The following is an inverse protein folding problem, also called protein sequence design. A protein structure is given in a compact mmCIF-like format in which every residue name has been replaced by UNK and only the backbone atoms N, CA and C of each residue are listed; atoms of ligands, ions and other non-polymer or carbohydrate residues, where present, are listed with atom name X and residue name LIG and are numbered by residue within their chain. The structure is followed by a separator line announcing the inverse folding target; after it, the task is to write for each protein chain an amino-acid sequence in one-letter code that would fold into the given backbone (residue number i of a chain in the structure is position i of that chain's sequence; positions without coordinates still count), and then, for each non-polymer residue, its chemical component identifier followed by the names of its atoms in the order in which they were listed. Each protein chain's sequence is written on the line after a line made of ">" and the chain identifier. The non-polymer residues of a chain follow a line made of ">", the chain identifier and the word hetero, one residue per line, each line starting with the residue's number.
data_IF_313651757210
#
_entry.id   IF_313651757210
#
_cell.length_a   1.000
_cell.length_b   1.000
_cell.length_c   1.000
_cell.angle_alpha   90.00
_cell.angle_beta   90.00
_cell.angle_gamma   90.00
#
_symmetry.space_group_name_H-M   'P 1'
#
loop_
_entity.id
_entity.type
_entity.pdbx_description
1 polymer ?
#
# COMPACT_ATOMS: atom_id res chain seq x y z
N UNK A 1 9.81 -2.23 24.25
CA UNK A 1 9.93 -3.10 23.61
C UNK A 1 10.52 -4.30 23.29
N UNK A 2 9.91 -5.99 22.71
CA UNK A 2 11.24 -6.43 23.00
C UNK A 2 11.76 -6.22 21.07
N UNK A 3 12.65 -6.20 20.50
CA UNK A 3 13.05 -6.10 19.11
C UNK A 3 12.74 -7.15 18.93
N UNK A 4 12.76 -7.52 17.75
CA UNK A 4 12.39 -9.05 16.68
C UNK A 4 13.87 -9.13 16.17
N UNK A 5 13.76 -10.60 16.93
CA UNK A 5 14.99 -11.59 16.04
C UNK A 5 14.83 -11.90 14.69
N UNK A 6 15.65 -10.72 14.22
CA UNK A 6 15.96 -10.85 12.72
C UNK A 6 17.28 -11.45 12.06
N UNK A 7 17.60 -12.49 11.40
CA UNK A 7 18.36 -12.63 10.80
C UNK A 7 19.42 -11.48 10.42
N UNK A 8 21.10 -11.85 10.66
CA UNK A 8 22.07 -10.94 10.66
C UNK A 8 22.12 -10.31 8.97
N UNK A 9 21.65 -10.86 8.15
CA UNK A 9 21.73 -10.10 7.08
C UNK A 9 20.79 -9.36 6.53
N UNK A 10 19.62 -9.31 6.96
CA UNK A 10 18.68 -8.48 6.85
C UNK A 10 19.26 -7.44 8.23
N UNK A 11 19.47 -7.21 8.99
CA UNK A 11 19.81 -5.94 9.71
C UNK A 11 21.23 -5.27 9.04
N UNK A 12 22.00 -6.18 8.23
CA UNK A 12 23.07 -6.05 7.33
C UNK A 12 22.57 -4.72 6.04
N UNK A 13 21.54 -5.01 5.38
CA UNK A 13 20.96 -4.24 4.31
C UNK A 13 19.55 -3.62 4.60
N UNK A 14 19.44 -3.33 5.33
CA UNK A 14 17.67 -3.35 5.69
C UNK A 14 17.67 -2.44 7.22
N UNK A 15 17.22 -1.26 7.79
CA UNK A 15 16.87 -0.53 8.87
C UNK A 15 14.94 -1.18 8.47
N UNK A 16 14.86 -0.91 9.99
CA UNK A 16 13.20 -1.39 10.20
C UNK A 16 12.82 -0.49 11.36
N UNK A 17 11.34 -0.43 10.94
CA UNK A 17 10.45 -0.14 12.06
C UNK A 17 9.36 -1.16 12.07
N UNK A 18 8.90 -2.02 13.56
CA UNK A 18 8.11 -3.31 13.62
C UNK A 18 7.39 -2.65 14.82
N UNK A 19 5.78 -3.04 14.94
CA UNK A 19 5.57 -3.14 16.10
C UNK A 19 4.87 -4.55 16.53
N UNK A 20 5.43 -5.31 17.67
CA UNK A 20 5.15 -6.97 17.79
C UNK A 20 4.19 -6.96 18.03
N UNK A 21 3.69 -8.11 17.84
CA UNK A 21 2.71 -9.87 17.97
C UNK A 21 1.78 -9.62 19.47
N UNK A 22 1.07 -9.10 19.47
CA UNK A 22 0.49 -9.20 21.05
C UNK A 22 -0.41 -10.79 21.62
N UNK A 23 0.42 -11.24 22.64
CA UNK A 23 -0.78 -12.46 22.96
C UNK A 23 -1.59 -12.02 23.77
N UNK A 24 -2.46 -11.72 23.53
CA UNK A 24 -4.02 -11.37 24.72
C UNK A 24 -4.31 -12.68 25.31
N UNK A 25 -4.26 -13.86 25.11
CA UNK A 25 -4.70 -15.74 25.72
C UNK A 25 -3.59 -16.40 26.50
N UNK A 26 -3.47 -17.30 26.71
CA UNK A 26 -3.02 -18.44 27.13
C UNK A 26 -2.48 -19.09 26.22
N UNK A 27 -2.99 -19.27 25.27
CA UNK A 27 -3.36 -20.62 24.40
C UNK A 27 -3.54 -19.79 22.70
N UNK A 28 -3.12 -19.93 21.88
CA UNK A 28 -2.68 -19.38 20.69
C UNK A 28 -1.27 -18.78 19.91
N UNK A 29 -1.54 -18.24 19.19
CA UNK A 29 -0.55 -17.64 18.29
C UNK A 29 -0.76 -16.09 18.74
N UNK A 30 0.44 -15.32 19.17
CA UNK A 30 0.17 -13.87 18.79
C UNK A 30 -0.35 -12.95 17.56
N UNK A 31 -1.31 -12.28 18.00
CA UNK A 31 -2.33 -11.68 17.37
C UNK A 31 -1.75 -10.25 16.75
N UNK A 32 -1.68 -9.59 15.45
CA UNK A 32 -0.42 -9.08 14.63
C UNK A 32 0.67 -8.97 14.41
N UNK A 33 1.22 -7.10 14.98
CA UNK A 33 2.40 -7.51 14.65
C UNK A 33 2.84 -6.98 12.86
N UNK A 34 3.96 -5.84 13.11
CA UNK A 34 4.22 -5.85 11.43
C UNK A 34 5.43 -4.76 11.59
N UNK A 35 6.43 -5.32 10.24
CA UNK A 35 7.43 -5.58 10.51
C UNK A 35 7.51 -4.65 8.69
N UNK A 36 8.04 -3.25 8.93
CA UNK A 36 8.65 -2.86 7.36
C UNK A 36 10.02 -2.76 7.60
N UNK A 37 10.29 -3.23 6.59
CA UNK A 37 12.15 -3.69 6.48
C UNK A 37 12.16 -2.25 4.97
N UNK A 38 13.64 -1.48 5.17
CA UNK A 38 13.39 -0.46 4.00
C UNK A 38 14.66 -0.66 4.18
N UNK A 39 15.33 -0.30 2.88
CA UNK A 39 16.87 -0.64 2.19
C UNK A 39 17.55 0.74 3.07
N UNK A 40 18.97 0.16 3.44
CA UNK A 40 19.94 1.26 4.42
C UNK A 40 20.08 2.43 3.74
N UNK A 41 19.82 2.30 2.16
CA UNK A 41 20.61 3.25 1.22
C UNK A 41 19.43 4.52 1.54
N UNK A 42 18.49 4.21 1.64
CA UNK A 42 17.31 5.09 1.64
C UNK A 42 17.44 6.04 2.73
N UNK A 43 16.71 7.49 3.67
CA UNK A 43 16.84 7.89 4.02
C UNK A 43 14.88 7.89 4.33
N UNK A 44 14.87 7.34 5.57
CA UNK A 44 13.47 7.70 6.15
C UNK A 44 13.06 8.47 7.56
N UNK A 45 12.33 8.99 7.92
CA UNK A 45 11.83 9.17 9.15
C UNK A 45 9.92 8.06 9.50
N UNK A 46 10.06 7.83 10.80
CA UNK A 46 8.82 7.09 11.17
C UNK A 46 7.69 8.53 11.42
N UNK A 47 7.12 8.17 11.18
CA UNK A 47 5.83 9.69 11.30
C UNK A 47 4.56 9.30 12.51
N UNK A 48 4.30 7.71 12.05
CA UNK A 48 3.60 7.08 13.13
C UNK A 48 3.46 5.46 13.04
N UNK A 49 3.77 4.67 14.39
CA UNK A 49 3.55 3.17 14.89
C UNK A 49 2.87 2.61 15.40
N UNK A 50 1.88 1.85 14.99
CA UNK A 50 0.82 1.63 15.68
C UNK A 50 0.46 -0.08 15.43
N UNK A 51 -0.23 -0.48 16.21
CA UNK A 51 -0.87 -2.38 16.21
C UNK A 51 -0.88 -2.52 14.67
N UNK A 52 -2.41 -1.57 14.13
CA UNK A 52 -3.03 -1.72 12.82
C UNK A 52 -1.81 -1.02 11.83
N UNK A 53 -1.10 -0.21 12.23
CA UNK A 53 -0.24 0.64 11.01
C UNK A 53 0.93 0.80 11.27
N UNK A 54 1.94 1.77 9.98
CA UNK A 54 3.12 2.41 10.55
C UNK A 54 3.19 2.88 9.25
N UNK A 55 3.26 4.10 9.45
CA UNK A 55 3.57 5.62 8.58
C UNK A 55 5.13 5.71 8.73
N UNK A 56 5.41 5.92 7.48
CA UNK A 56 7.02 6.68 7.63
C UNK A 56 6.96 7.28 6.39
N UNK A 57 8.00 8.19 6.25
CA UNK A 57 7.99 8.98 5.25
C UNK A 57 9.48 8.90 4.75
N UNK A 58 9.49 8.58 3.44
CA UNK A 58 10.73 8.28 2.41
C UNK A 58 11.18 9.40 1.68
N UNK A 59 12.40 9.72 1.75
CA UNK A 59 13.19 10.77 0.89
C UNK A 59 13.76 10.19 -0.09
N UNK A 60 13.69 11.25 -1.37
CA UNK A 60 13.41 10.30 -2.63
C UNK A 60 14.17 11.25 -3.36
N UNK A 61 15.43 11.94 -3.74
CA UNK A 61 15.41 12.81 -4.74
C UNK A 61 15.49 14.44 -4.07
N UNK A 62 14.03 15.14 -4.45
CA UNK A 62 13.39 16.10 -4.10
C UNK A 62 12.25 15.86 -3.75
N UNK A 63 12.05 14.69 -3.20
CA UNK A 63 10.52 14.52 -3.46
C UNK A 63 10.13 13.42 -1.70
N UNK A 64 9.02 13.55 -1.46
CA UNK A 64 8.32 12.61 -0.24
C UNK A 64 7.57 12.06 -0.09
N UNK A 65 7.80 10.94 -0.16
CA UNK A 65 6.46 9.68 0.15
C UNK A 65 6.32 9.08 1.25
N UNK A 66 5.13 9.46 1.58
CA UNK A 66 4.45 8.82 2.49
C UNK A 66 4.47 7.54 2.63
N UNK A 67 4.93 6.35 2.86
CA UNK A 67 4.02 4.92 3.01
C UNK A 67 3.96 4.50 3.85
N UNK A 68 2.31 3.91 3.90
CA UNK A 68 1.34 3.26 5.23
C UNK A 68 1.57 1.47 4.78
N UNK A 69 1.88 1.11 5.63
CA UNK A 69 1.88 -0.35 5.84
C UNK A 69 1.18 -0.67 7.18
N UNK A 70 -0.04 -1.34 6.26
CA UNK A 70 -1.11 -1.48 7.28
C UNK A 70 -1.49 -3.40 7.43
N UNK A 71 -1.71 -3.84 8.88
CA UNK A 71 -2.46 -4.99 8.91
C UNK A 71 -3.80 -4.49 9.97
N UNK A 72 -4.69 -4.74 9.36
CA UNK A 72 -6.02 -4.76 9.70
C UNK A 72 -7.04 -6.12 10.01
N UNK A 73 -6.75 -5.99 11.51
CA UNK A 73 -7.46 -7.78 12.46
C UNK A 73 -9.18 -7.59 11.14
N UNK A 74 -9.54 -8.93 10.98
CA UNK A 74 -10.85 -8.93 11.04
C UNK A 74 -11.91 -8.38 11.71
N UNK A 75 -11.24 -8.25 12.84
CA UNK A 75 -12.60 -7.67 14.14
C UNK A 75 -12.19 -6.27 14.18
N UNK A 76 -11.31 -5.72 13.87
CA UNK A 76 -11.00 -4.35 13.67
C UNK A 76 -12.43 -3.14 13.23
N UNK A 77 -12.37 -2.13 14.00
CA UNK A 77 -13.58 -1.42 13.48
C UNK A 77 -12.85 -0.53 12.33
N UNK A 78 -12.83 -0.61 11.26
CA UNK A 78 -12.46 0.12 10.24
C UNK A 78 -12.25 1.52 10.47
N UNK A 79 -13.17 2.20 10.74
CA UNK A 79 -13.80 3.88 10.54
C UNK A 79 -13.09 4.26 12.16
N UNK A 80 -12.44 3.73 12.60
CA UNK A 80 -12.31 3.93 13.84
C UNK A 80 -10.81 4.40 13.75
N UNK A 81 -10.13 3.38 13.02
CA UNK A 81 -8.59 3.41 12.62
C UNK A 81 -8.21 4.28 11.74
N UNK A 82 -9.15 4.40 10.41
CA UNK A 82 -8.94 5.41 9.82
C UNK A 82 -9.50 7.33 9.86
N UNK A 83 -9.97 7.02 11.57
CA UNK A 83 -10.32 8.41 11.95
C UNK A 83 -8.94 8.77 12.97
N UNK A 84 -8.47 8.31 13.57
CA UNK A 84 -7.24 7.83 14.05
C UNK A 84 -5.76 8.12 13.32
N UNK A 85 -6.07 7.44 11.85
CA UNK A 85 -4.98 8.11 11.30
C UNK A 85 -5.00 9.40 10.40
N UNK A 86 -6.26 9.71 10.33
CA UNK A 86 -6.71 11.10 9.69
C UNK A 86 -6.40 12.26 10.46
N UNK A 87 -7.00 11.87 11.75
CA UNK A 87 -6.56 12.83 12.78
C UNK A 87 -4.95 12.70 13.46
N UNK A 88 -4.54 11.86 13.38
CA UNK A 88 -2.70 11.85 14.01
C UNK A 88 -1.89 11.75 12.52
N UNK A 89 -2.45 12.12 11.18
CA UNK A 89 -1.30 12.45 10.35
C UNK A 89 -2.38 13.49 9.55
N UNK A 90 -2.97 14.65 10.16
CA UNK A 90 -3.60 15.56 9.05
C UNK A 90 -2.66 16.21 8.52
N UNK A 91 -1.55 17.03 8.74
CA UNK A 91 -0.50 17.40 8.59
C UNK A 91 -0.02 16.65 6.72
N UNK A 92 -0.29 15.55 7.00
CA UNK A 92 0.21 14.85 5.73
C UNK A 92 -1.21 14.84 4.97
N UNK A 93 -2.23 14.53 4.99
CA UNK A 93 -3.80 14.52 4.24
C UNK A 93 -4.02 15.78 4.20
N UNK A 94 -3.36 16.95 4.58
CA UNK A 94 -3.85 18.22 4.43
C UNK A 94 -3.26 19.01 3.32
N UNK A 95 -2.41 18.08 2.63
CA UNK A 95 -1.35 18.67 1.74
C UNK A 95 -1.13 17.43 0.60
N UNK A 96 -2.27 16.99 0.46
CA UNK A 96 -2.51 15.77 -0.63
C UNK A 96 -2.09 16.35 -2.16
N UNK A 97 -2.10 17.30 -2.62
CA UNK A 97 -1.57 18.30 -3.46
C UNK A 97 0.77 17.85 -3.72
N UNK A 98 0.79 18.32 -2.87
CA UNK A 98 2.39 18.12 -2.62
C UNK A 98 3.02 16.74 -2.42
N UNK A 99 2.19 15.78 -1.46
CA UNK A 99 2.50 14.69 -1.23
C UNK A 99 2.38 13.94 -2.09
N UNK A 100 3.10 13.03 -2.25
CA UNK A 100 2.86 11.26 -2.63
C UNK A 100 2.89 10.15 -1.41
N UNK A 101 1.22 9.48 -1.67
CA UNK A 101 0.95 8.57 -0.48
C UNK A 101 0.75 7.48 -1.21
N UNK A 102 1.35 6.37 -0.36
CA UNK A 102 0.77 4.97 -0.99
C UNK A 102 0.71 4.23 0.44
N UNK A 103 -0.43 3.34 0.35
CA UNK A 103 -0.54 2.58 1.45
C UNK A 103 -0.74 1.13 1.07
N UNK A 104 -0.09 0.59 1.84
CA UNK A 104 0.01 -1.18 1.44
C UNK A 104 -0.59 -2.17 2.54
N UNK A 105 -0.98 -3.41 2.39
CA UNK A 105 -1.16 -4.62 3.47
C UNK A 105 -2.39 -5.08 3.16
N UNK A 106 -2.39 -5.86 4.50
CA UNK A 106 -3.27 -7.23 4.58
C UNK A 106 -4.94 -6.30 5.53
N UNK A 107 -5.89 -5.67 4.25
CA UNK A 107 -7.08 -4.99 4.47
C UNK A 107 -7.98 -5.88 5.62
N UNK A 108 -8.07 -7.48 5.61
CA UNK A 108 -8.76 -8.10 5.78
C UNK A 108 -10.10 -7.66 4.83
N UNK A 109 -10.87 -7.41 3.99
CA UNK A 109 -11.75 -6.57 3.56
C UNK A 109 -12.24 -7.07 1.88
N UNK A 110 -13.31 -7.48 1.77
CA UNK A 110 -13.62 -7.52 0.50
C UNK A 110 -14.52 -6.64 -0.32
N UNK A 111 -13.74 -6.40 -1.31
CA UNK A 111 -13.81 -4.64 -2.11
C UNK A 111 -14.65 -5.42 -3.65
N UNK A 112 -14.67 -6.60 -4.26
CA UNK A 112 -15.05 -6.95 -4.96
C UNK A 112 -14.91 -6.03 -6.33
N UNK A 113 -15.14 -5.45 -7.14
CA UNK A 113 -14.56 -4.46 -8.61
C UNK A 113 -15.49 -3.24 -8.13
N UNK A 114 -15.51 -3.13 -6.61
CA UNK A 114 -15.90 -1.59 -6.21
C UNK A 114 -14.60 -0.17 -6.74
N UNK A 115 -14.99 1.18 -6.36
CA UNK A 115 -14.03 2.04 -6.07
C UNK A 115 -13.43 2.30 -7.52
N UNK A 116 -14.35 2.26 -8.92
CA UNK A 116 -14.38 2.80 -10.20
C UNK A 116 -13.84 4.40 -9.77
N UNK A 117 -12.98 4.42 -10.80
CA UNK A 117 -12.74 6.25 -11.25
C UNK A 117 -13.05 6.80 -12.32
N UNK A 118 -12.91 8.16 -12.43
CA UNK A 118 -13.05 8.90 -13.70
C UNK A 118 -11.98 8.64 -14.39
N UNK A 119 -12.02 8.81 -15.79
CA UNK A 119 -11.34 8.53 -17.13
C UNK A 119 -10.16 9.55 -17.23
N UNK A 120 -10.50 11.07 -16.43
CA UNK A 120 -9.46 12.10 -16.86
C UNK A 120 -8.42 12.10 -15.35
N UNK A 121 -9.36 10.98 -14.29
CA UNK A 121 -8.16 11.16 -13.15
C UNK A 121 -6.92 10.20 -13.48
N UNK A 122 -7.06 9.26 -14.33
CA UNK A 122 -6.25 8.37 -14.78
C UNK A 122 -5.55 8.65 -16.06
N UNK A 123 -5.95 9.78 -16.69
CA UNK A 123 -5.48 9.84 -17.84
C UNK A 123 -3.40 10.66 -17.70
N UNK A 124 -2.83 9.82 -18.67
CA UNK A 124 -1.36 9.98 -19.09
C UNK A 124 -0.99 9.24 -17.82
N UNK A 125 -1.31 8.53 -16.97
CA UNK A 125 -0.96 7.55 -15.79
C UNK A 125 -0.24 6.03 -16.79
N UNK A 126 -0.02 5.15 -16.14
CA UNK A 126 -0.24 3.40 -16.07
C UNK A 126 -1.40 2.90 -15.70
N UNK A 127 -2.68 3.41 -15.49
CA UNK A 127 -3.70 2.80 -14.55
C UNK A 127 -5.03 2.48 -15.25
N UNK A 128 -5.75 1.88 -15.37
CA UNK A 128 -7.36 1.26 -15.96
C UNK A 128 -8.09 2.53 -14.84
N UNK A 129 -8.83 2.97 -15.42
CA UNK A 129 -10.02 3.96 -15.00
C UNK A 129 -11.22 2.94 -14.33
N UNK A 130 -11.31 1.75 -14.54
CA UNK A 130 -12.22 0.31 -14.67
C UNK A 130 -11.23 -0.53 -14.00
N UNK A 131 -11.89 -0.87 -12.34
CA UNK A 131 -11.59 -1.68 -11.44
C UNK A 131 -11.60 -2.97 -12.11
N UNK A 132 -11.25 -4.33 -12.38
CA UNK A 132 -11.43 -5.26 -12.26
C UNK A 132 -10.79 -6.65 -11.43
N UNK A 133 -11.50 -7.60 -10.99
CA UNK A 133 -10.91 -8.33 -9.45
C UNK A 133 -11.28 -10.00 -9.97
N UNK A 134 -11.01 -11.11 -9.45
CA UNK A 134 -10.71 -12.63 -10.01
C UNK A 134 -11.93 -12.70 -8.91
N UNK A 135 -11.86 -11.89 -7.37
CA UNK A 135 -12.75 -11.91 -6.23
C UNK A 135 -13.75 -10.91 -6.22
N UNK A 136 -14.70 -11.54 -6.80
CA UNK A 136 -15.91 -10.68 -7.03
C UNK A 136 -17.14 -10.19 -5.66
N UNK A 137 -16.60 -11.12 -4.67
CA UNK A 137 -17.66 -10.37 -3.58
C UNK A 137 -16.98 -9.24 -2.75
N UNK A 138 -18.29 -8.12 -2.28
CA UNK A 138 -18.12 -7.37 -1.28
C UNK A 138 -19.06 -7.66 -0.10
N UNK A 139 -18.42 -7.19 1.28
CA UNK A 139 -19.18 -6.77 2.37
C UNK A 139 -18.87 -5.59 2.82
N UNK A 140 -19.96 -5.71 3.77
CA UNK A 140 -19.99 -3.88 4.25
C UNK A 140 -18.84 -3.25 4.62
N UNK A 141 -17.76 -4.29 5.25
CA UNK A 141 -16.83 -4.12 5.81
C UNK A 141 -15.58 -3.68 4.37
N UNK A 142 -15.82 -4.14 3.70
CA UNK A 142 -14.80 -3.58 1.99
C UNK A 142 -15.76 -2.61 2.02
N UNK A 143 -17.27 -1.89 1.71
CA UNK A 143 -17.60 -1.11 1.37
C UNK A 143 -17.31 0.27 2.63
N UNK A 144 -17.21 0.37 3.88
CA UNK A 144 -16.70 0.66 4.76
C UNK A 144 -14.98 1.36 4.67
N UNK A 145 -13.98 0.46 4.18
CA UNK A 145 -12.80 0.53 3.63
C UNK A 145 -12.62 1.73 2.49
N UNK A 146 -13.59 1.00 1.46
CA UNK A 146 -13.55 2.03 0.50
C UNK A 146 -13.74 3.27 0.98
N UNK A 147 -14.71 3.74 1.27
CA UNK A 147 -15.29 4.55 2.25
C UNK A 147 -14.26 5.27 2.81
N UNK A 148 -13.72 5.02 3.97
CA UNK A 148 -12.59 5.53 4.27
C UNK A 148 -11.60 6.05 3.84
N UNK A 149 -10.92 4.88 2.89
CA UNK A 149 -9.67 5.68 1.81
C UNK A 149 -10.15 6.60 1.01
N UNK A 150 -11.59 6.88 0.20
CA UNK A 150 -12.16 7.47 -0.77
C UNK A 150 -12.00 9.30 0.23
N UNK A 151 -12.38 9.23 1.35
CA UNK A 151 -12.29 9.94 2.22
C UNK A 151 -11.11 10.33 2.14
N UNK A 152 -9.95 10.16 2.37
CA UNK A 152 -8.34 10.78 2.32
C UNK A 152 -7.82 10.84 1.45
N UNK A 153 -8.77 11.02 -0.03
CA UNK A 153 -8.26 11.26 -1.56
C UNK A 153 -7.42 9.75 -2.16
N UNK A 154 -7.92 9.03 -1.16
CA UNK A 154 -6.62 7.88 -1.46
C UNK A 154 -7.84 6.77 -2.31
N UNK A 155 -6.88 6.18 -3.74
CA UNK A 155 -7.90 5.03 -4.64
C UNK A 155 -7.03 3.64 -4.84
N UNK A 156 -7.61 2.89 -4.98
CA UNK A 156 -6.95 1.50 -4.57
C UNK A 156 -6.46 1.12 -6.51
N UNK A 157 -5.28 0.43 -6.08
CA UNK A 157 -4.34 0.19 -7.33
C UNK A 157 -4.52 -1.62 -7.64
N UNK A 158 -5.00 -2.13 -7.23
CA UNK A 158 -5.34 -4.07 -7.46
C UNK A 158 -6.45 -3.69 -8.09
N UNK A 159 -5.97 -4.22 -9.67
CA UNK A 159 -6.89 -4.47 -10.62
C UNK A 159 -7.38 -3.27 -11.85
N UNK A 160 -5.69 -2.62 -11.90
CA UNK A 160 -5.76 -1.06 -12.44
C UNK A 160 -4.65 -1.05 -12.87
N UNK A 161 -4.04 -1.78 -12.09
CA UNK A 161 -2.35 -1.75 -12.48
C UNK A 161 -1.97 -2.68 -13.64
N UNK A 162 -0.99 -2.36 -14.15
CA UNK A 162 -0.24 -3.11 -15.43
C UNK A 162 0.32 -4.31 -14.80
N UNK A 163 0.16 -5.97 -14.95
CA UNK A 163 0.64 -6.71 -14.53
C UNK A 163 -0.53 -6.98 -13.01
N UNK A 164 -1.35 -6.34 -12.42
CA UNK A 164 -2.40 -7.25 -11.90
C UNK A 164 -3.58 -6.88 -12.33
N UNK A 165 -4.15 -6.50 -13.92
CA UNK A 165 -5.37 -6.84 -14.11
C UNK A 165 -5.98 -7.79 -14.97
N UNK A 166 -7.09 -8.79 -14.38
CA UNK A 166 -7.69 -8.08 -13.60
C UNK A 166 -6.92 -8.33 -12.68
N UNK A 167 -7.23 -7.69 -10.78
CA UNK A 167 -6.47 -7.89 -9.90
C UNK A 167 -6.60 -9.63 -9.47
N UNK A 168 -5.45 -10.05 -8.72
CA UNK A 168 -5.00 -11.11 -8.78
C UNK A 168 -5.47 -11.34 -7.57
N UNK A 169 -5.41 -12.90 -6.95
CA UNK A 169 -5.87 -13.44 -5.65
C UNK A 169 -4.38 -13.21 -4.72
N UNK A 170 -4.82 -12.46 -3.61
CA UNK A 170 -3.16 -12.52 -2.38
C UNK A 170 -3.55 -13.08 -1.52
N UNK A 171 -4.83 -13.90 -1.17
CA UNK A 171 -4.81 -15.20 -0.41
C UNK A 171 -5.44 -16.46 -0.77
N UNK A 172 -4.73 -17.37 -0.68
CA UNK A 172 -5.25 -18.44 -1.35
C UNK A 172 -5.98 -19.25 0.23
N UNK A 173 -6.86 -19.86 0.22
CA UNK A 173 -7.98 -20.67 1.25
C UNK A 173 -7.32 -21.91 0.99
N UNK A 174 -6.89 -22.24 1.59
CA UNK A 174 -6.57 -24.44 1.29
C UNK A 174 -7.75 -25.00 2.49
N UNK A 175 -8.55 -24.65 2.98
CA UNK A 175 -9.55 -25.12 3.99
C UNK A 175 -10.49 -26.16 2.38
N UNK A 176 -11.14 -26.82 3.65
CA UNK A 176 -12.07 -27.72 2.69
C UNK A 176 -13.51 -27.50 4.01
N UNK A 177 -14.79 -27.06 3.32
CA UNK A 177 -15.86 -26.61 3.85
C UNK A 177 -16.29 -28.13 3.94
N UNK A 178 -17.59 -27.72 5.41
CA UNK A 178 -18.11 -29.13 5.27
C UNK A 178 -19.14 -29.51 4.40
N UNK A 179 -19.38 -28.93 3.43
CA UNK A 179 -20.15 -29.47 1.51
C UNK A 179 -19.02 -29.95 0.80
N UNK A 180 -17.43 -30.59 1.40
CA UNK A 180 -16.56 -30.96 0.54
C UNK A 180 -16.15 -29.70 -0.85
N UNK A 181 -16.43 -28.40 -0.58
CA UNK A 181 -16.18 -27.43 -1.62
C UNK A 181 -15.02 -26.10 -0.53
N UNK A 182 -14.00 -25.99 -1.42
CA UNK A 182 -12.97 -24.95 -0.64
C UNK A 182 -13.51 -23.58 -0.45
N UNK A 183 -13.12 -22.97 0.62
CA UNK A 183 -13.26 -21.73 0.65
C UNK A 183 -12.83 -21.01 -0.36
N UNK A 184 -13.37 -19.83 -0.62
CA UNK A 184 -12.88 -19.19 -1.87
C UNK A 184 -11.62 -18.50 -1.52
N UNK A 185 -10.64 -18.42 -2.39
CA UNK A 185 -9.41 -17.62 -2.56
C UNK A 185 -10.06 -16.02 -2.79
N UNK A 186 -9.02 -15.07 -1.93
CA UNK A 186 -9.11 -13.56 -1.94
C UNK A 186 -8.13 -12.36 -2.63
N UNK A 187 -9.14 -11.35 -2.34
CA UNK A 187 -8.10 -9.94 -2.97
C UNK A 187 -8.15 -9.36 -1.19
N UNK A 188 -6.99 -9.67 -0.73
CA UNK A 188 -6.94 -8.79 1.03
C UNK A 188 -6.04 -7.82 1.21
N UNK A 189 -5.20 -8.66 0.51
CA UNK A 189 -3.42 -7.46 0.55
C UNK A 189 -4.15 -6.22 -0.37
N UNK A 190 -4.15 -5.00 0.06
CA UNK A 190 -4.51 -3.96 -0.76
C UNK A 190 -4.00 -2.99 -0.82
N UNK A 191 -3.68 -2.00 -2.02
CA UNK A 191 -2.91 -1.21 -2.21
C UNK A 191 -3.73 0.07 -2.53
N UNK A 192 -3.70 1.00 -2.15
CA UNK A 192 -4.14 2.17 -2.10
C UNK A 192 -3.32 4.09 -2.05
N UNK A 193 -3.22 4.73 -3.51
CA UNK A 193 -2.49 5.36 -3.65
C UNK A 193 -3.31 6.91 -3.56
N UNK A 194 -2.66 8.35 -3.43
CA UNK A 194 -3.47 9.51 -4.06
C UNK A 194 -3.17 9.41 -5.33
N UNK A 195 -3.64 10.66 -6.00
CA UNK A 195 -3.65 11.36 -7.35
C UNK A 195 -2.14 11.54 -7.59
N UNK A 196 -1.92 12.08 -6.62
CA UNK A 196 -0.41 12.69 -6.38
C UNK A 196 0.82 11.75 -7.10
N UNK A 197 0.83 10.51 -6.38
CA UNK A 197 1.14 9.28 -6.84
C UNK A 197 1.21 8.52 -7.67
N UNK A 198 -0.49 8.58 -8.48
CA UNK A 198 -0.47 8.03 -9.74
C UNK A 198 0.52 7.21 -10.75
N UNK A 199 0.78 9.05 -11.50
CA UNK A 199 2.17 9.05 -12.41
C UNK A 199 2.92 8.43 -12.17
N UNK A 200 3.37 7.90 -11.14
CA UNK A 200 4.73 7.31 -11.04
C UNK A 200 4.23 5.38 -10.67
N UNK A 201 3.37 4.97 -10.64
CA UNK A 201 3.02 3.68 -10.37
C UNK A 201 2.88 3.25 -12.25
N UNK A 202 3.90 2.39 -12.33
CA UNK A 202 4.01 1.48 -14.00
C UNK A 202 3.82 0.20 -13.48
N UNK A 203 3.91 -0.83 -12.00
CA UNK A 203 3.99 -2.23 -12.40
C UNK A 203 3.35 -2.64 -11.12
N UNK A 204 2.42 -3.76 -11.06
CA UNK A 204 1.86 -4.22 -9.93
C UNK A 204 1.63 -5.60 -10.19
N UNK A 205 2.45 -6.96 -9.46
CA UNK A 205 2.53 -8.40 -9.53
C UNK A 205 2.35 -8.87 -7.94
N UNK A 206 1.31 -10.26 -8.52
CA UNK A 206 1.68 -10.86 -7.13
C UNK A 206 2.50 -12.12 -7.56
N UNK A 207 3.20 -12.17 -6.39
CA UNK A 207 4.11 -13.50 -7.06
C UNK A 207 3.76 -14.61 -6.55
N UNK A 208 3.79 -15.55 -6.54
CA UNK A 208 3.62 -16.98 -6.99
C UNK A 208 4.62 -17.89 -6.23
N UNK A 209 5.68 -17.53 -5.90
CA UNK A 209 7.04 -17.86 -5.57
C UNK A 209 7.26 -18.43 -4.22
N UNK A 210 6.22 -18.40 -3.73
CA UNK A 210 6.91 -18.31 -1.62
C UNK A 210 5.56 -18.85 -1.07
N UNK A 211 5.79 -20.46 -0.60
CA UNK A 211 4.29 -20.67 -0.25
C UNK A 211 3.96 -21.34 1.11
N UNK A 212 5.16 -20.17 1.76
CA UNK A 212 5.47 -20.44 3.29
C UNK A 212 3.95 -19.32 4.17
N UNK A 213 2.99 -18.84 3.43
CA UNK A 213 1.94 -18.11 3.93
C UNK A 213 1.04 -18.29 3.46
N UNK A 214 -0.09 -18.20 3.37
CA UNK A 214 -1.51 -18.19 2.60
C UNK A 214 -1.49 -16.99 1.83
N UNK A 215 -0.66 -15.75 2.18
CA UNK A 215 -1.28 -14.73 1.46
C UNK A 215 0.43 -15.03 1.01
N UNK A 216 -0.12 -14.03 -0.44
CA UNK A 216 1.07 -14.42 -1.33
C UNK A 216 1.71 -12.93 -1.73
N UNK A 217 3.31 -12.95 -1.85
CA UNK A 217 4.00 -11.42 -2.21
C UNK A 217 2.96 -10.69 -3.20
N UNK A 218 3.21 -9.43 -2.79
CA UNK A 218 2.79 -8.35 -3.46
C UNK A 218 4.18 -7.46 -4.16
N UNK A 219 4.08 -7.21 -4.96
CA UNK A 219 5.31 -5.91 -5.49
C UNK A 219 4.63 -5.00 -6.15
N UNK A 220 5.10 -3.61 -5.92
CA UNK A 220 4.69 -2.47 -6.80
C UNK A 220 5.97 -1.99 -7.48
N UNK A 221 5.77 -1.40 -8.41
CA UNK A 221 7.33 -1.04 -9.28
C UNK A 221 6.75 0.45 -9.12
N UNK A 222 7.29 1.46 -8.98
CA UNK A 222 7.08 3.09 -9.18
C UNK A 222 8.40 3.57 -9.99
N UNK A 223 8.15 4.52 -10.90
CA UNK A 223 9.42 5.24 -11.46
C UNK A 223 9.35 6.32 -11.02
N UNK A 224 10.13 6.59 -9.92
CA UNK A 224 10.18 8.20 -9.37
C UNK A 224 11.60 8.81 -10.46
N UNK A 225 11.47 10.52 -10.66
CA UNK A 225 12.14 11.19 -10.91
C UNK A 225 13.82 10.75 -10.24
N UNK A 226 15.00 10.49 -10.89
CA UNK A 226 16.10 10.40 -10.30
C UNK A 226 16.85 11.89 -10.50
N UNK A 227 17.46 12.31 -10.05
CA UNK A 227 18.32 13.73 -9.98
C UNK A 227 19.20 13.21 -11.07
N UNK A 228 19.15 14.20 -12.24
CA UNK A 228 19.89 14.58 -13.27
C UNK A 228 18.43 14.64 -14.95
N UNK A 229 18.10 15.64 -14.77
CA UNK A 229 18.51 16.27 -15.67
C UNK A 229 18.23 18.16 -15.21
N UNK A 230 18.99 18.88 -14.89
CA UNK A 230 18.77 20.03 -14.82
C UNK A 230 18.33 20.71 -16.44
N UNK A 231 17.20 21.10 -16.35
CA UNK A 231 16.77 22.05 -17.88
C UNK A 231 17.38 23.36 -17.84
N UNK A 232 18.78 23.20 -17.95
CA UNK A 232 19.97 24.42 -18.27
C UNK A 232 20.35 24.27 -19.87
N UNK A 233 19.59 24.38 -20.39
CA UNK A 233 19.70 24.87 -22.03
C UNK A 233 18.74 25.23 -22.79
N UNK A 234 17.72 25.69 -22.42
CA UNK A 234 17.25 26.90 -23.73
C UNK A 234 16.68 28.10 -23.59
N UNK A 235 17.99 28.66 -22.67
CA UNK A 235 17.72 30.38 -22.43
C UNK A 235 18.86 30.78 -22.86
N UNK A 236 19.74 30.94 -23.50
CA UNK A 236 20.79 31.24 -24.63
C UNK A 236 20.97 31.22 -25.50
N UNK A 237 20.37 31.38 -26.76
CA UNK A 237 20.14 31.95 -28.22
C UNK A 237 18.75 32.86 -28.63
N UNK A 238 18.89 34.15 -27.87
CA UNK A 238 18.21 35.53 -29.03
C UNK A 238 18.67 36.53 -28.32
N UNK A 239 19.87 36.95 -28.53
CA UNK A 239 20.52 38.52 -28.15
C UNK A 239 21.82 38.42 -28.55
N UNK A 240 21.98 38.51 -30.00
CA UNK A 240 22.81 39.56 -30.62
C UNK A 240 22.65 38.80 -32.23
N UNK A 241 21.99 40.41 -32.55
CA UNK A 241 21.82 40.75 -33.69
C UNK A 241 21.46 42.11 -34.19
N UNK A 242 21.67 42.95 -33.88
CA UNK A 242 21.85 44.39 -35.06
C UNK A 242 20.34 45.13 -35.10
#
# INVERSE_FOLDING_TARGET
>A
MQEPVLPSWLKDEFNYVHKPAIRAGQRGRGSGGTLLLINKNLKFQTLLAEDTHIFIELEISQENIVIGCMYLNSNCNVFNVFENISLSLSHVFDDLENKKILIVGDMNSHIGELGTLDESVVFGTCLSAKRTSKHKNVETRGEELLSCTENLGLSVLNGRTIGDIPAQLTFIDTREKQTGENYESSVLDLIFCNVTMMPDIHRMEVLDTIHTSHHLPVTLTCILPCLGETQESQDTRHNTGI
#
